data_IF_550672016938
#
_entry.id   IF_550672016938
#
_cell.length_a   1.000
_cell.length_b   1.000
_cell.length_c   1.000
_cell.angle_alpha   90.00
_cell.angle_beta   90.00
_cell.angle_gamma   90.00
#
_symmetry.space_group_name_H-M   'P 1'
#
loop_
_entity.id
_entity.type
_entity.pdbx_description
1 polymer ?
#
# COMPACT_ATOMS: atom_id res chain seq x y z
N UNK A 1 5.31 -20.86 -15.11
CA UNK A 1 6.11 -21.75 -13.95
C UNK A 1 5.01 -21.11 -13.42
N UNK A 2 3.87 -21.88 -12.43
CA UNK A 2 2.76 -21.71 -11.51
C UNK A 2 3.43 -21.80 -10.35
N UNK A 3 4.31 -21.07 -10.08
CA UNK A 3 4.55 -21.05 -8.68
C UNK A 3 3.46 -20.66 -7.82
N UNK A 4 3.02 -21.38 -7.03
CA UNK A 4 1.94 -20.96 -5.94
C UNK A 4 2.37 -20.49 -4.93
N UNK A 5 1.88 -18.88 -4.87
CA UNK A 5 2.67 -18.30 -3.40
C UNK A 5 2.68 -19.23 -1.99
N UNK A 6 3.52 -19.47 -1.85
CA UNK A 6 4.07 -19.77 -0.28
C UNK A 6 3.06 -19.67 1.05
N UNK A 7 2.01 -20.21 1.22
CA UNK A 7 0.92 -20.16 2.36
C UNK A 7 1.95 -19.13 3.52
N UNK A 8 1.56 -17.80 3.40
CA UNK A 8 1.63 -16.68 4.83
C UNK A 8 1.16 -17.47 5.74
N UNK A 9 1.79 -17.44 6.90
CA UNK A 9 1.67 -18.08 8.01
C UNK A 9 0.21 -17.49 8.63
N UNK A 10 -1.10 -17.51 8.72
CA UNK A 10 -2.34 -17.44 9.58
C UNK A 10 -2.09 -15.68 9.73
N UNK A 11 -2.40 -14.80 8.54
CA UNK A 11 -3.15 -13.81 8.90
C UNK A 11 -3.71 -12.96 9.88
N UNK A 12 -3.89 -13.58 11.37
CA UNK A 12 -4.72 -12.71 11.60
C UNK A 12 -4.98 -11.02 11.82
N UNK A 13 -6.57 -11.09 11.55
CA UNK A 13 -7.26 -9.87 11.91
C UNK A 13 -6.27 -8.67 12.83
N UNK A 14 -5.73 -7.65 11.82
CA UNK A 14 -5.67 -6.74 12.58
C UNK A 14 -5.86 -5.38 12.73
N UNK A 15 -7.17 -4.28 13.79
CA UNK A 15 -7.55 -3.72 13.59
C UNK A 15 -6.96 -2.38 13.52
N UNK A 16 -5.58 -2.31 14.08
CA UNK A 16 -5.04 -1.25 13.65
C UNK A 16 -3.87 -1.25 12.41
N UNK A 17 -3.54 -0.29 11.38
CA UNK A 17 -2.24 -0.10 10.24
C UNK A 17 -1.68 0.66 11.29
N UNK A 18 -0.13 -0.47 11.22
CA UNK A 18 0.78 -0.09 12.82
C UNK A 18 2.08 -0.63 11.71
N UNK A 19 3.08 0.33 12.31
CA UNK A 19 4.78 -0.47 11.49
C UNK A 19 5.22 -1.63 12.41
N UNK A 20 5.33 -2.48 11.34
CA UNK A 20 5.85 -3.67 12.08
C UNK A 20 8.00 -3.73 12.06
N UNK A 21 8.58 -3.31 11.13
CA UNK A 21 10.06 -3.29 10.91
C UNK A 21 10.25 -2.08 10.68
N UNK A 22 11.83 -1.66 10.95
CA UNK A 22 12.03 -0.24 10.87
C UNK A 22 11.96 0.92 9.67
N UNK A 23 12.16 -0.20 8.66
CA UNK A 23 11.65 0.84 7.36
C UNK A 23 10.16 0.92 7.37
N UNK A 24 9.38 0.35 7.97
CA UNK A 24 7.86 1.03 7.64
C UNK A 24 7.47 2.55 9.06
N UNK A 25 8.32 2.75 9.43
CA UNK A 25 7.96 3.75 10.65
C UNK A 25 8.02 4.51 10.22
N UNK A 26 8.25 5.33 8.65
CA UNK A 26 8.04 6.59 8.17
C UNK A 26 7.05 6.52 7.04
N UNK A 27 6.72 5.48 6.47
CA UNK A 27 6.08 4.96 5.74
C UNK A 27 4.25 5.02 6.12
N UNK A 28 4.47 4.04 7.39
CA UNK A 28 2.84 3.73 7.53
C UNK A 28 2.22 4.61 8.41
N UNK A 29 2.30 5.45 9.09
CA UNK A 29 1.54 6.47 9.81
C UNK A 29 1.26 7.02 8.78
N UNK A 30 1.73 8.02 7.29
CA UNK A 30 1.70 8.49 6.74
C UNK A 30 0.63 7.84 5.99
N UNK A 31 0.83 6.45 5.49
CA UNK A 31 -0.48 6.03 4.97
C UNK A 31 -1.87 5.96 5.76
N UNK A 32 -1.68 5.30 6.88
CA UNK A 32 -2.87 5.75 7.86
C UNK A 32 -3.50 6.89 7.84
N UNK A 33 -2.66 7.65 8.20
CA UNK A 33 -3.53 8.85 8.74
C UNK A 33 -4.47 9.26 7.08
N UNK A 34 -3.41 9.28 5.80
CA UNK A 34 -3.67 9.36 4.59
C UNK A 34 -4.94 8.78 4.23
N UNK A 35 -4.92 7.58 4.22
CA UNK A 35 -6.16 6.50 4.26
C UNK A 35 -7.64 6.73 5.28
N UNK A 36 -7.44 6.89 6.41
CA UNK A 36 -8.41 7.02 7.19
C UNK A 36 -8.89 8.46 6.63
N UNK A 37 -8.02 9.81 6.52
CA UNK A 37 -8.93 10.84 6.02
C UNK A 37 -9.30 10.79 4.84
N UNK A 38 -9.00 9.91 3.54
CA UNK A 38 -9.55 9.81 2.35
C UNK A 38 -10.61 9.01 2.89
N UNK A 39 -11.01 8.19 3.40
CA UNK A 39 -12.38 7.51 3.46
C UNK A 39 -13.17 8.17 4.37
N UNK A 40 -13.00 9.02 5.21
CA UNK A 40 -13.71 10.20 5.37
C UNK A 40 -14.57 10.69 4.83
N UNK A 41 -13.47 11.25 3.45
CA UNK A 41 -13.77 12.42 2.44
C UNK A 41 -14.93 11.96 1.78
N UNK A 42 -14.26 10.66 1.00
CA UNK A 42 -14.75 10.17 -0.23
C UNK A 42 -15.45 8.73 0.26
N UNK A 43 -15.48 8.09 1.35
CA UNK A 43 -16.04 6.59 1.55
C UNK A 43 -17.18 7.26 2.47
N UNK A 44 -17.33 7.95 3.62
CA UNK A 44 -18.40 7.81 4.39
C UNK A 44 -19.75 8.36 3.65
N UNK A 45 -19.61 9.56 2.68
CA UNK A 45 -20.48 10.35 2.35
C UNK A 45 -21.42 9.22 1.29
N UNK A 46 -20.99 7.83 1.12
CA UNK A 46 -21.33 7.01 -0.26
C UNK A 46 -22.54 5.92 0.48
N UNK A 47 -22.00 5.87 1.55
CA UNK A 47 -22.76 4.05 2.09
C UNK A 47 -22.75 3.06 1.09
N UNK A 48 -23.41 1.80 1.74
CA UNK A 48 -23.46 0.99 0.17
C UNK A 48 -22.57 -0.07 0.40
N UNK A 49 -22.12 -1.11 -0.50
CA UNK A 49 -21.16 -2.01 -0.48
C UNK A 49 -19.93 -1.17 -0.91
N UNK A 50 -19.06 -1.66 -0.21
CA UNK A 50 -17.48 -1.88 -0.27
C UNK A 50 -16.55 -3.36 -0.34
N UNK A 51 -16.10 -2.74 -1.31
CA UNK A 51 -14.57 -3.84 -1.28
C UNK A 51 -13.08 -3.91 -1.09
N UNK A 52 -12.88 -4.50 0.04
CA UNK A 52 -11.27 -4.36 0.09
C UNK A 52 -10.32 -5.40 -0.55
N UNK A 53 -9.74 -4.96 -1.73
CA UNK A 53 -9.19 -5.57 -2.49
C UNK A 53 -7.50 -5.81 -2.10
N UNK A 54 -7.09 -7.45 -1.89
CA UNK A 54 -6.04 -7.64 -1.20
C UNK A 54 -6.21 -7.20 0.52
N UNK A 55 -7.46 -7.40 0.74
CA UNK A 55 -7.99 -7.43 2.14
C UNK A 55 -6.65 -7.64 3.49
N UNK A 56 -6.28 -8.56 3.63
CA UNK A 56 -5.07 -8.82 4.33
C UNK A 56 -5.31 -9.38 5.93
N UNK A 57 -5.21 -8.16 6.45
CA UNK A 57 -5.20 -8.38 7.33
C UNK A 57 -6.66 -7.26 8.33
N UNK A 58 -7.28 -6.69 6.99
CA UNK A 58 -8.60 -5.67 7.20
C UNK A 58 -8.29 -4.84 8.11
N UNK A 59 -7.35 -3.45 8.02
CA UNK A 59 -7.29 -2.97 9.24
C UNK A 59 -8.15 -2.05 9.36
N UNK A 60 -8.74 -1.37 7.77
CA UNK A 60 -9.56 -0.46 7.87
C UNK A 60 -10.75 -0.59 7.71
N UNK A 61 -11.47 -2.16 7.78
CA UNK A 61 -13.06 -3.04 8.05
C UNK A 61 -13.35 -2.24 9.11
N UNK A 62 -13.57 -1.80 10.24
CA UNK A 62 -13.99 -1.69 11.46
C UNK A 62 -14.32 -0.28 10.86
N UNK A 63 -13.43 1.07 10.37
CA UNK A 63 -13.75 1.79 9.88
C UNK A 63 -14.60 1.90 8.82
N UNK A 64 -14.75 2.06 7.86
CA UNK A 64 -15.90 1.06 6.97
C UNK A 64 -16.84 0.76 7.38
N UNK A 65 -17.24 0.01 8.18
CA UNK A 65 -18.54 -0.75 8.27
C UNK A 65 -19.09 0.48 9.63
N UNK A 66 -18.39 1.18 10.48
CA UNK A 66 -18.55 2.17 10.70
C UNK A 66 -19.16 3.36 10.12
N UNK A 67 -18.66 3.20 8.60
CA UNK A 67 -19.65 4.30 7.85
C UNK A 67 -20.68 3.53 7.30
N UNK A 68 -20.97 2.18 7.70
CA UNK A 68 -22.37 2.04 6.99
C UNK A 68 -22.11 1.30 5.72
N UNK A 69 -21.30 0.85 5.74
CA UNK A 69 -20.78 -0.11 4.57
C UNK A 69 -21.00 -1.68 4.88
N UNK A 70 -21.56 -2.19 3.81
CA UNK A 70 -21.32 -3.89 3.80
C UNK A 70 -20.54 -4.12 3.44
N UNK A 71 -19.24 -4.34 4.36
CA UNK A 71 -17.99 -5.13 3.87
C UNK A 71 -17.82 -6.08 3.29
N UNK A 72 -17.23 -6.23 2.58
CA UNK A 72 -16.67 -7.40 1.39
C UNK A 72 -15.35 -7.78 1.51
N UNK A 73 -14.45 -8.61 2.19
CA UNK A 73 -13.51 -8.94 1.68
C UNK A 73 -12.63 -9.37 0.63
N UNK A 74 -11.60 -9.18 -0.04
CA UNK A 74 -10.85 -10.08 -1.53
C UNK A 74 -9.82 -10.14 -1.45
N UNK A 75 -8.89 -11.46 -1.38
CA UNK A 75 -7.71 -11.49 -1.10
C UNK A 75 -7.20 -12.96 -1.99
N UNK A 76 -5.76 -12.82 -2.25
CA UNK A 76 -5.39 -14.21 -3.06
C UNK A 76 -4.93 -15.33 -2.28
N UNK A 77 -5.26 -14.62 -0.68
CA UNK A 77 -5.06 -15.63 0.55
C UNK A 77 -5.96 -16.20 1.33
N UNK A 78 -6.58 -17.46 1.43
CA UNK A 78 -7.31 -17.34 2.72
C UNK A 78 -6.97 -17.40 3.99
N UNK A 79 -7.92 -16.09 4.34
CA UNK A 79 -7.34 -15.41 5.73
C UNK A 79 -8.98 -15.39 6.48
N UNK A 80 -9.47 -15.07 7.98
CA UNK A 80 -10.08 -14.51 8.62
C UNK A 80 -10.92 -13.41 7.93
N UNK A 81 -12.00 -13.62 7.36
CA UNK A 81 -12.93 -12.31 7.06
C UNK A 81 -12.85 -12.08 5.21
N UNK A 82 -11.86 -12.93 5.05
CA UNK A 82 -11.81 -12.95 3.21
C UNK A 82 -13.15 -14.01 2.51
N UNK A 83 -14.10 -12.99 2.05
CA UNK A 83 -15.29 -13.52 1.17
C UNK A 83 -15.07 -14.19 0.40
N UNK A 84 -13.92 -13.52 -0.24
CA UNK A 84 -13.51 -14.06 -2.01
C UNK A 84 -12.50 -14.09 -2.31
N UNK A 85 -11.52 -15.59 -2.52
CA UNK A 85 -10.23 -15.89 -2.80
C UNK A 85 -10.65 -15.54 -4.83
N UNK A 86 -9.41 -14.28 -4.90
CA UNK A 86 -8.89 -14.23 -6.25
C UNK A 86 -7.96 -13.03 -6.24
N UNK A 87 -7.36 -12.85 -7.42
CA UNK A 87 -6.41 -11.88 -7.50
C UNK A 87 -7.16 -10.96 -8.65
N UNK A 88 -6.53 -9.39 -8.51
CA UNK A 88 -7.86 -8.41 -9.28
C UNK A 88 -7.70 -8.63 -10.55
N UNK A 89 -5.91 -9.07 -10.87
CA UNK A 89 -6.19 -9.26 -12.16
C UNK A 89 -5.82 -10.10 -13.20
N UNK A 90 -7.02 -11.12 -12.34
CA UNK A 90 -7.14 -12.59 -12.77
C UNK A 90 -9.15 -12.00 -13.34
N UNK A 91 -9.36 -13.54 -13.29
CA UNK A 91 -10.81 -13.85 -13.90
C UNK A 91 -11.47 -13.66 -12.51
N UNK A 92 -12.26 -12.51 -12.61
CA UNK A 92 -13.04 -12.53 -11.58
C UNK A 92 -13.83 -13.51 -11.08
N UNK A 93 -14.01 -14.08 -9.69
CA UNK A 93 -15.46 -15.10 -9.63
C UNK A 93 -16.81 -14.91 -9.99
N UNK A 94 -17.86 -15.57 -10.26
CA UNK A 94 -18.70 -15.17 -10.90
C UNK A 94 -19.53 -14.45 -9.34
N UNK A 95 -19.47 -15.16 -8.27
CA UNK A 95 -20.22 -14.49 -7.06
C UNK A 95 -20.04 -13.07 -6.60
N UNK A 96 -18.31 -12.73 -6.51
CA UNK A 96 -17.69 -11.81 -6.70
C UNK A 96 -18.72 -10.60 -7.79
N UNK A 97 -18.70 -10.75 -8.93
CA UNK A 97 -19.69 -10.22 -9.87
C UNK A 97 -21.20 -10.27 -9.10
N UNK A 98 -21.95 -11.33 -8.81
CA UNK A 98 -23.06 -10.74 -8.47
C UNK A 98 -23.56 -10.52 -7.45
N UNK A 99 -22.30 -10.03 -6.23
CA UNK A 99 -22.81 -9.15 -5.16
C UNK A 99 -22.38 -8.02 -5.78
N UNK A 100 -21.44 -7.05 -6.36
CA UNK A 100 -21.32 -5.96 -7.20
C UNK A 100 -22.41 -5.45 -7.74
N UNK A 101 -22.62 -3.73 -7.73
CA UNK A 101 -21.45 -3.49 -8.15
C UNK A 101 -21.22 -2.71 -6.49
N UNK A 102 -19.91 -1.89 -6.32
CA UNK A 102 -19.70 -1.79 -5.04
C UNK A 102 -19.28 -0.05 -5.45
N UNK A 103 -19.81 0.78 -4.08
CA UNK A 103 -20.08 1.98 -4.02
C UNK A 103 -18.56 2.58 -3.83
N UNK A 104 -18.09 1.57 -3.07
CA UNK A 104 -16.47 1.86 -2.59
C UNK A 104 -15.27 0.50 -3.16
N UNK A 105 -14.42 0.88 -3.31
CA UNK A 105 -13.57 -0.19 -3.33
C UNK A 105 -12.51 0.41 -2.89
N UNK A 106 -11.66 -0.13 -2.03
CA UNK A 106 -10.50 0.11 -1.13
C UNK A 106 -9.32 -0.78 -1.64
N UNK A 107 -7.67 -0.67 -1.92
CA UNK A 107 -7.19 -1.59 -2.63
C UNK A 107 -5.79 -0.59 -2.05
N UNK A 108 -4.85 -1.08 -1.05
CA UNK A 108 -4.02 -0.42 -0.37
C UNK A 108 -2.73 -1.19 -0.27
N UNK A 109 -1.24 -0.64 -0.70
CA UNK A 109 -0.20 -1.54 -1.29
C UNK A 109 -0.55 -2.86 -1.53
N UNK A 110 -1.28 -3.09 -2.72
CA UNK A 110 -1.59 -4.37 -3.50
C UNK A 110 -0.66 -4.41 -5.09
N UNK A 111 -0.91 -2.88 -5.55
CA UNK A 111 -0.58 -3.11 -7.10
C UNK A 111 0.34 -3.07 -7.22
N UNK A 112 1.34 -3.14 -6.61
CA UNK A 112 3.24 -3.51 -6.76
C UNK A 112 2.83 -4.72 -7.23
N UNK A 113 2.14 -5.34 -6.14
CA UNK A 113 2.27 -7.28 -5.89
C UNK A 113 1.40 -7.53 -7.88
N UNK A 114 0.89 -6.94 -8.39
CA UNK A 114 -0.03 -7.23 -9.48
C UNK A 114 0.90 -7.29 -10.97
N UNK A 115 0.87 -8.08 -11.67
CA UNK A 115 1.69 -8.55 -12.71
C UNK A 115 0.86 -7.59 -13.96
N UNK A 116 -0.49 -7.46 -14.21
CA UNK A 116 -1.29 -7.28 -15.03
C UNK A 116 -1.89 -5.91 -14.57
N UNK A 117 -1.30 -4.38 -14.73
CA UNK A 117 -2.25 -3.56 -14.64
C UNK A 117 -3.90 -3.38 -15.70
N UNK A 118 -3.47 -4.04 -17.03
CA UNK A 118 -4.65 -3.44 -17.40
C UNK A 118 -5.39 -4.71 -17.00
N UNK A 119 -5.37 -5.60 -17.00
CA UNK A 119 -6.44 -6.48 -16.18
C UNK A 119 -6.84 -6.12 -15.04
N UNK A 120 -6.04 -5.77 -13.87
CA UNK A 120 -6.42 -5.17 -12.37
C UNK A 120 -7.51 -3.74 -12.81
N UNK A 121 -7.39 -2.71 -13.58
CA UNK A 121 -7.73 -1.89 -13.38
C UNK A 121 -9.47 -2.10 -14.74
N UNK A 122 -9.20 -2.62 -15.98
CA UNK A 122 -10.44 -3.39 -16.53
C UNK A 122 -11.13 -4.17 -15.08
N UNK A 123 -11.09 -4.93 -14.19
CA UNK A 123 -11.55 -5.41 -13.34
C UNK A 123 -12.29 -4.16 -12.20
N UNK A 124 -11.00 -3.58 -11.55
CA UNK A 124 -12.07 -2.41 -10.78
C UNK A 124 -13.13 -1.81 -11.35
N UNK A 125 -12.72 -1.25 -12.87
CA UNK A 125 -14.24 -0.70 -13.59
C UNK A 125 -15.60 -1.88 -13.73
N UNK A 126 -15.18 -2.76 -13.94
CA UNK A 126 -16.65 -4.06 -13.41
C UNK A 126 -16.93 -4.02 -12.47
N UNK A 127 -16.46 -3.86 -11.27
CA UNK A 127 -16.68 -3.90 -9.76
C UNK A 127 -17.31 -2.49 -9.08
N UNK A 128 -16.74 -1.63 -10.00
CA UNK A 128 -17.04 -0.28 -9.18
C UNK A 128 -18.00 0.69 -9.74
N UNK A 129 -19.66 0.72 -8.90
CA UNK A 129 -20.54 1.43 -9.40
C UNK A 129 -20.13 2.71 -10.15
N UNK A 130 -21.77 2.86 -11.02
CA UNK A 130 -21.47 4.47 -11.39
C UNK A 130 -21.13 5.44 -10.72
N UNK A 131 -20.06 6.40 -10.64
CA UNK A 131 -20.02 7.22 -9.43
C UNK A 131 -19.43 6.72 -7.93
N UNK A 132 -18.87 5.45 -7.96
CA UNK A 132 -18.20 4.69 -7.35
C UNK A 132 -16.69 5.18 -7.42
N UNK A 133 -16.65 4.88 -6.01
CA UNK A 133 -15.11 5.86 -6.30
C UNK A 133 -13.62 4.38 -5.63
N UNK A 134 -12.72 4.56 -6.02
CA UNK A 134 -11.97 3.54 -5.59
C UNK A 134 -10.65 4.24 -5.10
N UNK A 135 -9.94 3.46 -3.83
CA UNK A 135 -9.30 4.34 -3.47
C UNK A 135 -7.61 3.55 -3.51
N UNK A 136 -6.81 3.57 -4.25
CA UNK A 136 -5.46 3.34 -4.24
C UNK A 136 -4.41 3.81 -3.12
N UNK A 137 -3.72 2.78 -2.77
CA UNK A 137 -1.99 2.90 -2.44
C UNK A 137 -1.18 2.08 -3.37
N UNK A 138 -0.06 3.08 -3.36
CA UNK A 138 1.55 2.18 -4.26
C UNK A 138 2.56 2.40 -4.17
N UNK A 139 3.61 1.94 -3.27
CA UNK A 139 4.89 2.56 -3.24
C UNK A 139 5.24 2.79 -4.14
N UNK A 140 6.44 3.94 -4.10
CA UNK A 140 7.28 4.86 -5.68
C UNK A 140 8.54 4.09 -4.68
N UNK A 141 9.03 4.11 -3.58
CA UNK A 141 10.46 4.02 -3.10
C UNK A 141 10.46 3.58 -1.64
N UNK A 142 10.49 2.33 -2.14
CA UNK A 142 10.33 0.71 -0.93
C UNK A 142 11.03 0.33 -1.09
N UNK A 143 12.26 -0.31 -0.19
CA UNK A 143 12.86 -1.90 -0.79
C UNK A 143 11.85 -3.39 -1.42
N UNK A 144 12.64 -4.05 -1.80
CA UNK A 144 11.97 -4.83 -2.70
C UNK A 144 11.50 -5.76 -1.31
N UNK A 145 10.08 -6.53 -1.60
CA UNK A 145 9.60 -7.31 -0.57
C UNK A 145 8.65 -8.11 -1.13
N UNK A 146 8.41 -9.27 -0.73
CA UNK A 146 7.15 -10.65 -1.62
C UNK A 146 7.76 -11.20 -2.67
N UNK A 147 9.23 -11.18 -2.85
CA UNK A 147 9.62 -11.29 -3.76
C UNK A 147 8.95 -13.17 -4.26
N UNK A 148 9.07 -13.33 -5.30
CA UNK A 148 9.38 -12.62 -6.55
C UNK A 148 7.92 -12.01 -7.04
N UNK A 149 7.17 -11.56 -6.15
CA UNK A 149 5.69 -11.19 -6.85
C UNK A 149 5.82 -9.35 -6.85
N UNK A 150 6.99 -8.64 -6.38
CA UNK A 150 7.05 -7.43 -6.34
C UNK A 150 7.50 -6.70 -7.78
N UNK A 151 6.40 -6.02 -8.59
CA UNK A 151 6.59 -5.70 -9.76
C UNK A 151 6.93 -4.47 -10.00
N UNK A 152 6.13 -3.29 -9.12
CA UNK A 152 6.06 -2.20 -9.85
C UNK A 152 6.11 -1.35 -8.48
N UNK A 153 6.99 0.18 -9.08
CA UNK A 153 7.72 1.02 -8.17
C UNK A 153 6.65 2.16 -9.08
N UNK A 154 5.32 2.63 -9.26
CA UNK A 154 4.59 3.64 -10.17
C UNK A 154 5.05 4.92 -9.73
N UNK A 155 4.55 5.99 -11.11
CA UNK A 155 4.47 7.02 -10.95
C UNK A 155 3.66 7.07 -11.03
N UNK A 156 2.99 8.69 -10.47
CA UNK A 156 1.70 9.20 -10.29
C UNK A 156 1.23 9.41 -12.05
N UNK A 157 1.97 9.50 -12.67
CA UNK A 157 1.83 9.64 -13.93
C UNK A 157 1.05 8.52 -14.67
N UNK A 158 1.71 7.43 -14.21
CA UNK A 158 1.50 5.72 -14.71
C UNK A 158 -0.19 5.25 -14.17
N UNK A 159 -0.24 5.54 -12.94
CA UNK A 159 -1.43 5.77 -12.27
C UNK A 159 -2.60 6.15 -12.74
N UNK A 160 -2.35 7.51 -13.27
CA UNK A 160 -3.30 8.27 -14.28
C UNK A 160 -3.48 7.93 -15.25
N UNK A 161 -2.53 7.31 -15.85
CA UNK A 161 -2.85 6.63 -17.19
C UNK A 161 -3.65 5.20 -17.13
N UNK A 162 -3.55 4.39 -16.72
CA UNK A 162 -4.49 3.58 -15.97
C UNK A 162 -5.41 3.42 -15.44
N UNK A 163 -5.85 4.50 -14.52
CA UNK A 163 -7.19 4.66 -14.51
C UNK A 163 -8.20 5.77 -15.31
N UNK A 164 -7.50 6.69 -16.20
CA UNK A 164 -8.08 7.09 -17.61
C UNK A 164 -8.60 6.31 -18.56
N UNK A 165 -7.65 5.57 -18.68
CA UNK A 165 -8.11 4.56 -19.86
C UNK A 165 -9.16 3.65 -19.56
N UNK A 166 -9.37 3.10 -18.02
CA UNK A 166 -10.05 2.09 -17.19
C UNK A 166 -11.57 2.89 -17.56
N UNK A 167 -11.51 4.13 -17.80
CA UNK A 167 -12.62 5.13 -17.47
C UNK A 167 -13.09 5.60 -16.16
N UNK A 168 -12.18 5.80 -15.41
CA UNK A 168 -12.18 6.84 -14.09
C UNK A 168 -11.55 8.21 -14.43
N UNK A 169 -12.27 8.67 -13.38
CA UNK A 169 -11.54 10.58 -13.45
C UNK A 169 -10.82 10.46 -12.32
N UNK A 170 -9.86 10.88 -12.22
CA UNK A 170 -8.80 10.93 -11.30
C UNK A 170 -9.70 12.21 -10.16
N UNK A 171 -9.88 12.18 -8.94
CA UNK A 171 -10.46 12.86 -7.95
C UNK A 171 -9.00 13.00 -7.03
N UNK A 172 -8.39 12.44 -6.70
CA UNK A 172 -7.09 13.04 -6.09
C UNK A 172 -5.73 12.18 -6.36
N UNK A 173 -4.79 12.52 -6.19
CA UNK A 173 -3.32 11.97 -6.48
C UNK A 173 -2.25 12.65 -5.96
N UNK A 174 -2.03 12.10 -4.85
CA UNK A 174 -0.66 12.55 -3.90
C UNK A 174 0.15 12.03 -3.32
N UNK A 175 1.29 12.37 -3.35
CA UNK A 175 2.95 12.02 -2.78
C UNK A 175 2.66 11.73 -1.92
N UNK A 176 2.97 10.75 -0.74
CA UNK A 176 3.06 10.88 0.75
C UNK A 176 4.42 10.79 0.69
N UNK A 177 4.97 11.37 2.01
CA UNK A 177 6.34 11.32 2.76
C UNK A 177 7.49 12.08 1.61
N UNK A 178 8.39 12.84 2.33
CA UNK A 178 9.59 13.49 1.75
C UNK A 178 10.47 13.41 1.58
N UNK A 179 11.68 13.69 1.07
CA UNK A 179 13.32 13.10 1.23
C UNK A 179 13.86 12.62 2.29
N UNK A 180 13.50 13.27 3.79
CA UNK A 180 14.07 12.89 4.82
C UNK A 180 12.93 11.50 4.94
N UNK A 181 11.65 11.19 4.94
CA UNK A 181 11.10 10.07 4.72
C UNK A 181 12.02 9.16 4.28
N UNK A 182 11.87 9.12 2.75
CA UNK A 182 12.67 7.96 1.77
C UNK A 182 14.32 8.03 2.29
N UNK A 183 15.21 8.58 2.81
CA UNK A 183 16.26 8.37 3.69
C UNK A 183 15.84 7.22 4.98
N UNK A 184 15.07 7.42 6.14
CA UNK A 184 14.69 7.45 7.11
C UNK A 184 14.36 5.63 6.71
N UNK A 185 13.50 5.61 5.70
CA UNK A 185 13.19 4.18 5.35
C UNK A 185 14.53 3.14 4.92
N UNK A 186 15.63 4.23 3.75
CA UNK A 186 16.05 3.58 2.98
C UNK A 186 17.34 2.72 4.31
N UNK A 187 18.06 3.86 5.39
CA UNK A 187 18.26 3.53 6.57
C UNK A 187 17.78 2.55 7.54
N UNK A 188 16.19 2.44 7.61
CA UNK A 188 15.35 1.20 8.67
C UNK A 188 15.80 -0.24 7.98
N UNK A 189 15.95 0.19 6.19
CA UNK A 189 16.00 -1.22 6.07
C UNK A 189 17.37 -1.38 5.53
N UNK A 190 18.24 -0.69 6.09
CA UNK A 190 19.98 -1.05 5.76
C UNK A 190 20.30 -2.20 6.98
N UNK A 191 20.57 -3.30 6.04
CA UNK A 191 20.86 -4.47 6.82
C UNK A 191 22.64 -4.61 6.29
N UNK A 192 23.60 -4.94 7.40
CA UNK A 192 25.01 -5.23 6.98
C UNK A 192 24.90 -6.89 7.21
N UNK A 193 25.24 -7.23 5.73
CA UNK A 193 25.55 -8.37 5.90
C UNK A 193 26.59 -9.61 6.67
N UNK A 194 25.81 -10.77 7.55
CA UNK A 194 27.08 -11.49 7.72
C UNK A 194 27.82 -12.08 7.31
N UNK A 195 29.02 -11.98 7.56
CA UNK A 195 30.43 -12.60 6.44
C UNK A 195 31.69 -13.02 7.53
N UNK A 196 32.48 -13.57 7.01
CA UNK A 196 34.12 -13.40 6.98
C UNK A 196 34.68 -12.14 7.23
N UNK A 197 34.72 -11.38 8.25
CA UNK A 197 35.42 -9.97 7.91
C UNK A 197 36.87 -9.81 8.04
N UNK A 198 37.46 -8.91 7.53
CA UNK A 198 38.68 -8.77 7.82
C UNK A 198 38.71 -7.71 9.14
N UNK A 199 39.84 -7.22 9.89
CA UNK A 199 39.54 -6.99 11.65
C UNK A 199 39.71 -5.27 10.88
N UNK A 200 39.92 -4.87 9.36
CA UNK A 200 39.29 -3.46 8.78
C UNK A 200 37.93 -3.36 8.76
N UNK A 201 37.72 -4.30 8.26
CA UNK A 201 36.08 -4.60 7.56
C UNK A 201 34.97 -4.51 8.92
N UNK A 202 35.40 -5.16 9.99
CA UNK A 202 34.99 -5.14 11.28
C UNK A 202 34.73 -3.80 11.55
N UNK A 203 36.17 -2.78 11.65
CA UNK A 203 36.06 -1.60 12.48
C UNK A 203 35.20 -0.58 11.97
N UNK A 204 35.48 -1.36 10.26
CA UNK A 204 34.14 -0.11 9.44
C UNK A 204 32.94 -0.19 9.48
N UNK A 205 32.69 -1.56 9.75
CA UNK A 205 30.85 -1.87 9.65
C UNK A 205 30.56 -1.30 11.28
N UNK A 206 31.12 -1.19 12.17
CA UNK A 206 31.16 -0.93 13.56
C UNK A 206 30.79 0.59 13.10
N UNK A 207 31.97 1.40 12.69
CA UNK A 207 31.28 2.94 12.69
C UNK A 207 29.96 3.17 11.47
N UNK A 208 29.86 2.08 9.89
CA UNK A 208 28.74 2.29 9.40
C UNK A 208 27.67 2.21 10.62
N UNK A 209 27.21 1.10 10.91
CA UNK A 209 26.01 0.92 11.98
C UNK A 209 25.76 2.00 13.16
N UNK A 210 27.31 2.31 13.83
CA UNK A 210 26.60 3.72 14.64
C UNK A 210 26.09 4.74 14.15
N UNK A 211 26.77 5.04 12.59
CA UNK A 211 26.18 6.26 12.35
C UNK A 211 25.16 6.02 11.18
N UNK A 212 24.79 4.95 10.87
CA UNK A 212 23.07 4.46 10.13
C UNK A 212 22.03 4.10 11.76
N UNK A 213 22.43 3.82 12.76
CA UNK A 213 21.72 3.92 13.84
C UNK A 213 21.46 5.30 14.49
N UNK A 214 22.02 6.51 14.38
CA UNK A 214 22.36 7.61 14.80
C UNK A 214 21.74 8.36 14.09
N UNK A 215 21.62 8.46 12.63
CA UNK A 215 21.20 9.14 11.46
C UNK A 215 19.49 8.64 11.93
N UNK A 216 19.25 7.46 11.66
CA UNK A 216 17.76 6.82 11.72
C UNK A 216 17.12 7.32 12.93
N UNK A 217 18.18 7.55 14.21
CA UNK A 217 17.30 8.11 15.37
C UNK A 217 17.02 9.24 14.91
N UNK A 218 17.81 10.17 14.72
CA UNK A 218 17.72 11.57 14.80
C UNK A 218 16.81 11.90 13.35
N UNK A 219 16.11 11.27 12.57
CA UNK A 219 15.27 11.66 11.30
C UNK A 219 14.12 11.09 12.25
N UNK A 220 14.22 9.92 12.99
CA UNK A 220 12.53 9.67 13.62
C UNK A 220 12.17 10.62 14.74
N UNK A 221 12.76 11.23 15.49
CA UNK A 221 13.35 12.44 16.51
C UNK A 221 12.20 13.63 15.64
N UNK A 222 12.84 13.58 14.30
CA UNK A 222 12.14 14.93 13.43
C UNK A 222 12.25 15.98 13.40
N UNK A 223 13.26 16.66 14.75
CA UNK A 223 12.95 18.44 15.21
C UNK A 223 14.24 18.93 14.80
N UNK A 224 15.39 18.08 14.47
CA UNK A 224 16.73 18.82 14.15
C UNK A 224 16.60 18.72 12.82
N UNK A 225 17.15 17.63 12.17
CA UNK A 225 16.91 17.85 10.83
C UNK A 225 16.13 17.62 9.74
N UNK A 226 15.04 17.50 10.30
CA UNK A 226 14.02 18.08 9.28
C UNK A 226 14.01 18.88 9.33
N UNK A 227 14.28 19.85 10.22
CA UNK A 227 14.36 21.74 10.23
C UNK A 227 14.67 22.19 8.90
N UNK A 228 15.58 21.02 8.12
CA UNK A 228 15.91 22.00 6.75
C UNK A 228 14.81 21.11 5.72
N UNK A 229 14.43 22.03 4.61
CA UNK A 229 13.78 21.66 4.28
C UNK A 229 14.96 21.02 2.91
N UNK A 230 14.29 19.62 2.33
CA UNK A 230 15.02 18.58 0.79
C UNK A 230 13.91 19.26 -0.12
N UNK A 231 13.93 19.25 -1.32
CA UNK A 231 13.05 18.84 -2.32
C UNK A 231 12.21 18.21 -2.31
N UNK A 232 11.04 17.60 -2.87
CA UNK A 232 10.00 17.24 -2.96
C UNK A 232 9.79 15.93 -3.58
N UNK A 233 10.72 15.95 -4.33
CA UNK A 233 10.68 15.00 -6.34
C UNK A 233 10.65 13.50 -5.48
N UNK A 234 11.56 13.12 -4.53
CA UNK A 234 11.75 12.31 -3.54
C UNK A 234 10.80 11.87 -2.90
N UNK A 235 9.87 10.69 -3.06
CA UNK A 235 8.03 10.47 -2.11
C UNK A 235 8.83 8.79 -1.58
N UNK A 236 7.73 8.15 -0.89
CA UNK A 236 7.53 6.58 -0.42
C UNK A 236 6.48 6.59 -1.35
N UNK A 237 5.45 7.04 -1.61
CA UNK A 237 3.84 6.24 -1.55
C UNK A 237 3.65 7.42 -2.14
N UNK A 238 2.28 6.58 -3.28
CA UNK A 238 1.52 7.54 -3.93
C UNK A 238 0.11 6.87 -3.33
N UNK A 239 -1.14 7.75 -3.69
CA UNK A 239 -2.43 7.87 -3.34
C UNK A 239 -3.56 8.31 -3.54
N UNK A 240 -4.23 8.00 -4.20
CA UNK A 240 -5.20 8.53 -5.27
C UNK A 240 -6.47 7.71 -4.43
N UNK A 241 -7.90 8.69 -4.96
CA UNK A 241 -8.74 8.54 -5.46
C UNK A 241 -9.33 8.72 -6.36
N UNK A 242 -9.96 7.78 -7.59
CA UNK A 242 -10.80 7.80 -8.50
C UNK A 242 -12.12 7.62 -8.57
N UNK A 243 -12.60 7.88 -9.35
CA UNK A 243 -14.55 8.03 -9.57
C UNK A 243 -14.74 7.43 -11.15
N UNK A 244 -15.63 6.25 -10.79
CA UNK A 244 -16.01 5.54 -11.99
C UNK A 244 -17.20 6.72 -12.40
N UNK A 245 -16.65 6.88 -13.78
CA UNK A 245 -17.56 7.67 -14.91
C UNK A 245 -18.60 6.88 -15.75
#
# INVERSE_FOLDING_TARGET
MNATPEARPHLERRPVYEPQWDQERFIVPLLRGAIEKLLELHAKPLGGKALDVGCGRQPFRAMLEGFGFDYTGMDMQAAEGVAHLAAIDSPLPPELLAEGPFAFLLCTEVLEHVADWHAAFDNFAKLTAPGGKVLITCPHVYPLHEEPFDFWRPTPHAIRHYAERAGFRMVSLDKLGDTWDVIGTALGACTISRGEWSWRARIAAWFVRRLVRTTYFLLRKGWFLRSVPLGSKLYLSNVAVMERV
#
